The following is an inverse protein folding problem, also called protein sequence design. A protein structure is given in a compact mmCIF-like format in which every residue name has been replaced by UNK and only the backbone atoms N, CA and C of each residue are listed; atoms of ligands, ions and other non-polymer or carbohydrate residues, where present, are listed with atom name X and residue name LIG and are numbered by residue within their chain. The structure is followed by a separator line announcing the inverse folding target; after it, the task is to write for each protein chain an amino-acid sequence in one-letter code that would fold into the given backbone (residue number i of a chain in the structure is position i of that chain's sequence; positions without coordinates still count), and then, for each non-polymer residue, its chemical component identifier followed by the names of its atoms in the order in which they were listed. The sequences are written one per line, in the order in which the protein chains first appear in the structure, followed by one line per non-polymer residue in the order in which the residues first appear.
data_IF_373666458891
#
_entry.id   IF_373666458891
#
_cell.length_a   1.000
_cell.length_b   1.000
_cell.length_c   1.000
_cell.angle_alpha   90.00
_cell.angle_beta   90.00
_cell.angle_gamma   90.00
#
_symmetry.space_group_name_H-M   'P 1'
#
loop_
_entity.id
_entity.type
_entity.pdbx_description
1 polymer ?
#
# COMPACT_ATOMS: atom_id res chain seq x y z
N UNK A 1 19.37 -24.33 -37.63
CA UNK A 1 20.07 -22.89 -37.02
C UNK A 1 18.33 -22.63 -36.44
N UNK A 2 16.99 -23.34 -37.12
CA UNK A 2 16.21 -22.86 -36.86
C UNK A 2 15.72 -22.93 -35.39
N UNK A 3 16.03 -23.98 -34.40
CA UNK A 3 16.41 -24.15 -32.73
C UNK A 3 17.15 -23.63 -32.13
N UNK A 4 17.93 -23.30 -32.39
CA UNK A 4 18.78 -21.86 -32.02
C UNK A 4 18.17 -20.62 -31.38
N UNK A 5 17.59 -20.00 -32.88
CA UNK A 5 16.59 -19.00 -32.39
C UNK A 5 14.94 -19.30 -32.05
N UNK A 6 15.22 -20.43 -31.66
CA UNK A 6 13.48 -20.20 -30.92
C UNK A 6 14.28 -20.06 -29.29
N UNK A 7 15.59 -20.83 -28.88
CA UNK A 7 15.79 -20.45 -27.54
C UNK A 7 15.75 -19.35 -27.07
N UNK A 8 16.73 -18.57 -28.36
CA UNK A 8 17.48 -17.28 -28.14
C UNK A 8 15.85 -16.63 -27.62
N UNK A 9 14.71 -16.67 -28.20
CA UNK A 9 13.67 -15.65 -28.21
C UNK A 9 12.69 -16.10 -26.96
N UNK A 10 12.86 -17.58 -26.39
CA UNK A 10 12.44 -18.30 -25.40
C UNK A 10 12.87 -17.64 -24.24
N UNK A 11 14.03 -17.39 -24.41
CA UNK A 11 15.15 -16.54 -22.91
C UNK A 11 14.90 -15.00 -23.51
N UNK A 12 14.79 -14.75 -23.83
CA UNK A 12 14.42 -13.29 -24.58
C UNK A 12 12.87 -12.40 -23.87
N UNK A 13 12.00 -13.77 -23.94
CA UNK A 13 10.63 -13.51 -23.51
C UNK A 13 10.50 -13.47 -21.70
N UNK A 14 11.41 -14.67 -21.41
CA UNK A 14 11.58 -14.63 -19.91
C UNK A 14 12.20 -12.84 -19.05
N UNK A 15 12.89 -12.26 -19.77
CA UNK A 15 13.35 -11.11 -18.99
C UNK A 15 12.26 -10.00 -18.59
N UNK A 16 11.09 -10.34 -19.91
CA UNK A 16 10.60 -9.03 -19.56
C UNK A 16 9.48 -8.80 -18.36
N UNK A 17 9.31 -10.34 -17.56
CA UNK A 17 8.20 -10.41 -16.67
C UNK A 17 8.46 -9.59 -15.36
N UNK A 18 9.85 -8.50 -14.96
CA UNK A 18 10.54 -8.51 -14.13
C UNK A 18 10.40 -7.21 -13.78
N UNK A 19 9.76 -6.40 -14.13
CA UNK A 19 10.24 -5.07 -14.99
C UNK A 19 9.24 -4.31 -14.37
N UNK A 20 8.02 -4.72 -13.39
CA UNK A 20 6.53 -3.79 -12.90
C UNK A 20 6.34 -4.22 -11.43
N UNK A 21 7.22 -4.94 -10.89
CA UNK A 21 6.98 -4.46 -9.02
C UNK A 21 8.18 -3.40 -8.59
N UNK A 22 7.82 -2.95 -8.04
CA UNK A 22 8.40 -1.67 -7.17
C UNK A 22 9.43 -2.74 -6.65
N UNK A 23 10.95 -2.36 -6.77
CA UNK A 23 11.71 -3.35 -6.28
C UNK A 23 12.15 -3.13 -5.11
N UNK A 24 11.16 -4.47 -4.55
CA UNK A 24 11.58 -4.42 -2.77
C UNK A 24 12.72 -5.43 -2.59
N UNK A 25 13.79 -4.60 -2.64
CA UNK A 25 14.94 -6.10 -3.02
C UNK A 25 15.91 -5.66 -1.38
N UNK A 26 15.16 -5.70 -0.43
CA UNK A 26 15.07 -5.69 1.01
C UNK A 26 15.53 -7.30 1.74
N UNK A 27 16.60 -7.76 1.78
CA UNK A 27 16.65 -9.07 1.96
C UNK A 27 16.12 -8.98 3.64
N UNK A 28 15.57 -9.42 4.25
CA UNK A 28 15.20 -9.99 5.85
C UNK A 28 16.38 -9.29 6.75
N UNK A 29 17.55 -9.78 6.67
CA UNK A 29 18.86 -9.86 6.77
C UNK A 29 18.82 -8.06 7.01
N UNK A 30 18.77 -7.16 6.16
CA UNK A 30 18.86 -5.55 5.74
C UNK A 30 18.17 -4.96 7.04
N UNK A 31 16.95 -5.41 7.26
CA UNK A 31 16.49 -4.74 8.22
C UNK A 31 15.48 -5.51 9.92
N UNK A 32 16.46 -6.73 9.71
CA UNK A 32 16.40 -7.74 11.22
C UNK A 32 16.75 -6.78 12.27
N UNK A 33 17.41 -5.55 12.30
CA UNK A 33 17.62 -4.56 14.07
C UNK A 33 16.62 -3.47 13.95
N UNK A 34 15.33 -3.15 12.91
CA UNK A 34 14.21 -2.50 12.74
C UNK A 34 13.63 -2.48 14.83
N UNK A 35 13.35 -2.94 15.18
CA UNK A 35 12.99 -3.09 16.37
C UNK A 35 13.36 -2.30 17.63
N UNK A 36 15.14 -2.59 17.17
CA UNK A 36 15.96 -2.33 18.16
C UNK A 36 16.84 -0.78 17.84
N UNK A 37 16.11 -0.27 16.87
CA UNK A 37 16.67 1.20 16.21
C UNK A 37 15.17 2.06 16.24
N UNK A 38 15.99 3.55 15.80
CA UNK A 38 14.94 4.54 16.30
C UNK A 38 14.10 4.91 15.01
N UNK A 39 13.22 4.24 14.74
CA UNK A 39 11.95 5.41 13.90
C UNK A 39 12.05 6.40 13.32
N UNK A 40 12.83 6.87 13.16
CA UNK A 40 12.52 8.74 13.00
C UNK A 40 10.83 9.00 11.96
N UNK A 41 10.22 9.44 12.46
CA UNK A 41 8.55 10.13 11.79
C UNK A 41 8.95 11.57 11.36
N UNK A 42 9.12 11.82 9.82
CA UNK A 42 9.55 13.05 9.31
C UNK A 42 8.31 13.59 9.08
N UNK A 43 8.35 15.05 9.36
CA UNK A 43 7.63 16.15 9.23
C UNK A 43 7.59 16.55 7.93
N UNK A 44 6.97 17.25 7.07
CA UNK A 44 7.04 18.56 6.09
C UNK A 44 6.05 18.43 4.67
N UNK A 45 5.45 17.24 4.91
CA UNK A 45 4.21 17.09 4.44
C UNK A 45 2.99 17.92 3.95
N UNK A 46 2.67 18.50 4.94
CA UNK A 46 2.04 19.53 5.08
C UNK A 46 1.35 20.00 6.84
N UNK A 47 0.90 20.76 6.98
CA UNK A 47 0.26 20.92 8.56
C UNK A 47 -0.87 19.82 8.48
N UNK A 48 -1.92 19.98 8.04
CA UNK A 48 -2.50 19.08 8.74
C UNK A 48 -2.35 17.46 8.57
N UNK A 49 -1.65 16.72 7.03
CA UNK A 49 -0.86 15.84 7.00
C UNK A 49 -0.51 15.24 8.15
N UNK A 50 0.81 15.99 8.53
CA UNK A 50 1.93 16.05 9.66
C UNK A 50 1.24 16.02 10.92
N UNK A 51 0.03 16.63 11.63
CA UNK A 51 -0.82 16.66 12.34
C UNK A 51 -1.53 15.14 12.71
N UNK A 52 -2.03 15.05 12.08
CA UNK A 52 -2.48 13.25 11.67
C UNK A 52 -1.80 12.21 11.64
N UNK A 53 -0.79 12.33 11.15
CA UNK A 53 0.63 11.48 11.36
C UNK A 53 0.98 11.40 12.38
N UNK A 54 1.41 12.75 13.10
CA UNK A 54 1.51 12.64 14.51
C UNK A 54 0.79 11.71 15.62
N UNK A 55 -0.39 12.38 14.69
CA UNK A 55 -1.26 11.34 15.99
C UNK A 55 -1.34 10.21 15.91
N UNK A 56 -1.51 9.86 15.11
CA UNK A 56 -1.71 8.39 14.56
C UNK A 56 -0.42 7.25 14.81
N UNK A 57 1.21 8.03 14.61
CA UNK A 57 2.22 7.25 14.72
C UNK A 57 2.19 7.42 16.77
N UNK A 58 1.41 8.29 17.39
CA UNK A 58 1.69 7.81 18.66
C UNK A 58 0.66 7.03 19.47
N UNK A 59 -0.48 7.00 18.64
CA UNK A 59 -1.30 6.25 18.73
C UNK A 59 -1.85 4.81 18.50
N UNK A 60 -0.88 4.22 17.33
CA UNK A 60 -0.58 2.62 16.78
C UNK A 60 0.70 2.65 16.90
N UNK A 61 1.61 3.28 16.86
CA UNK A 61 2.84 2.62 16.48
C UNK A 61 3.91 2.02 17.96
N UNK A 62 3.83 0.26 17.53
CA UNK A 62 4.58 0.17 18.97
C UNK A 62 5.87 -0.58 18.23
N UNK A 63 5.96 -0.85 17.49
CA UNK A 63 7.20 -1.63 16.42
C UNK A 63 8.44 -1.83 17.08
N UNK A 64 8.96 0.18 17.44
CA UNK A 64 10.61 0.14 17.19
C UNK A 64 9.95 1.73 18.30
N UNK A 65 10.63 1.72 19.28
CA UNK A 65 10.95 3.65 19.48
C UNK A 65 10.97 4.55 18.32
N UNK A 66 10.50 5.15 18.81
CA UNK A 66 10.47 6.51 17.73
C UNK A 66 10.45 8.13 18.01
N UNK A 67 10.64 8.74 16.96
CA UNK A 67 10.79 10.50 17.53
C UNK A 67 10.53 11.51 16.05
N UNK A 68 9.96 12.36 16.07
CA UNK A 68 9.73 12.99 14.85
C UNK A 68 11.04 13.88 14.89
N UNK A 69 10.92 14.07 13.38
CA UNK A 69 11.99 15.13 13.03
C UNK A 69 11.51 15.78 11.67
N UNK A 70 12.27 16.89 11.42
CA UNK A 70 12.02 17.70 10.36
C UNK A 70 12.80 17.22 8.99
N UNK A 71 12.52 17.63 7.92
CA UNK A 71 12.96 17.26 6.14
C UNK A 71 14.54 17.77 6.42
N UNK A 72 14.68 18.46 6.99
CA UNK A 72 16.27 19.03 7.07
C UNK A 72 17.11 17.69 7.69
N UNK A 73 16.67 17.43 9.04
CA UNK A 73 17.16 16.91 9.84
C UNK A 73 16.96 15.37 9.22
N UNK A 74 16.16 14.95 8.63
CA UNK A 74 16.44 13.59 7.55
C UNK A 74 17.60 13.54 6.46
N UNK A 75 17.51 15.15 6.47
CA UNK A 75 18.26 14.80 4.94
C UNK A 75 19.67 14.61 5.65
N UNK A 76 20.28 14.75 6.51
CA UNK A 76 21.53 14.93 7.21
C UNK A 76 21.50 13.77 7.67
N UNK A 77 20.77 12.64 8.38
CA UNK A 77 20.28 11.39 9.06
C UNK A 77 20.51 10.11 8.29
N UNK A 78 19.37 10.51 6.65
CA UNK A 78 19.29 9.69 6.00
C UNK A 78 20.49 8.24 5.57
N UNK A 79 21.78 9.43 5.94
CA UNK A 79 23.01 8.11 5.21
C UNK A 79 23.45 7.54 6.82
N UNK A 80 23.06 7.30 7.90
CA UNK A 80 23.32 6.64 8.97
C UNK A 80 21.98 5.83 9.10
N UNK A 81 22.87 4.51 8.99
CA UNK A 81 21.94 2.99 9.42
C UNK A 81 21.28 2.99 10.58
N UNK A 82 22.01 3.90 11.39
CA UNK A 82 21.13 3.69 12.97
C UNK A 82 19.52 4.15 12.79
N UNK A 83 19.32 4.20 11.88
CA UNK A 83 17.55 5.00 11.56
C UNK A 83 16.51 4.20 10.96
N UNK A 84 15.36 4.10 10.83
CA UNK A 84 14.68 4.06 10.04
C UNK A 84 14.03 5.24 9.79
N UNK A 85 13.28 5.69 9.30
CA UNK A 85 12.14 6.77 8.43
C UNK A 85 10.96 6.43 8.22
N UNK A 86 9.98 7.11 8.71
CA UNK A 86 8.87 6.83 8.10
C UNK A 86 7.93 8.19 7.76
N UNK A 87 8.19 8.21 6.19
CA UNK A 87 7.70 9.66 5.60
C UNK A 87 6.98 9.12 5.02
N UNK A 88 6.18 10.48 4.13
CA UNK A 88 5.72 10.56 2.60
C UNK A 88 6.20 10.82 1.65
N UNK A 89 6.36 10.19 0.72
CA UNK A 89 7.28 9.92 -0.36
C UNK A 89 6.37 10.01 -1.81
N UNK A 90 6.66 10.76 -3.25
CA UNK A 90 5.81 11.37 -3.75
C UNK A 90 6.45 9.96 -4.96
N UNK A 91 5.33 9.11 -5.41
CA UNK A 91 5.63 8.25 -6.74
C UNK A 91 5.56 8.67 -8.30
N UNK A 92 6.33 8.10 -9.05
CA UNK A 92 6.12 8.56 -10.09
C UNK A 92 6.42 7.06 -11.30
N UNK A 93 5.41 6.94 -11.97
CA UNK A 93 5.23 5.60 -12.74
C UNK A 93 6.10 6.02 -14.14
N UNK A 94 6.77 4.79 -14.59
CA UNK A 94 7.47 5.06 -16.10
C UNK A 94 6.41 5.95 -16.79
N UNK A 95 6.80 6.47 -17.73
CA UNK A 95 6.40 7.53 -18.69
C UNK A 95 5.50 8.90 -18.06
N UNK A 96 5.29 8.80 -16.87
CA UNK A 96 4.96 9.86 -16.40
C UNK A 96 5.64 11.66 -16.18
N UNK A 97 5.45 12.46 -16.65
CA UNK A 97 6.43 13.29 -16.21
C UNK A 97 6.50 14.01 -14.34
N UNK A 98 5.48 13.73 -13.83
CA UNK A 98 5.61 14.56 -12.61
C UNK A 98 5.07 13.00 -11.49
N UNK A 99 5.69 12.87 -10.39
CA UNK A 99 4.65 12.05 -9.34
C UNK A 99 3.17 12.26 -9.31
N UNK A 100 2.52 11.22 -8.94
CA UNK A 100 1.03 11.25 -9.00
C UNK A 100 0.27 10.79 -8.23
N UNK A 101 1.23 10.33 -6.92
CA UNK A 101 0.51 9.39 -5.82
C UNK A 101 1.77 9.56 -4.61
N UNK A 102 0.96 9.96 -3.61
CA UNK A 102 1.81 9.77 -2.52
C UNK A 102 1.52 8.90 -1.79
N UNK A 103 2.62 8.37 -1.13
CA UNK A 103 2.90 6.92 -0.19
C UNK A 103 3.42 7.19 1.13
N UNK A 104 3.30 6.20 1.99
CA UNK A 104 3.69 6.29 3.84
C UNK A 104 4.43 5.40 3.47
N UNK A 105 5.49 5.73 3.76
CA UNK A 105 6.83 4.80 3.75
C UNK A 105 7.60 4.76 4.83
N UNK A 106 8.38 3.04 4.61
CA UNK A 106 9.02 2.87 5.62
C UNK A 106 10.30 2.77 4.94
N UNK A 107 11.56 3.45 5.49
CA UNK A 107 12.71 3.26 4.44
C UNK A 107 13.61 3.05 5.52
N UNK A 108 15.26 2.20 5.54
CA UNK A 108 15.94 1.84 6.65
C UNK A 108 17.49 3.32 6.13
N UNK A 109 18.15 3.48 6.99
CA UNK A 109 18.87 4.68 6.35
C UNK A 109 20.45 3.81 6.08
N UNK A 110 21.15 4.34 5.32
CA UNK A 110 22.86 3.82 5.37
C UNK A 110 22.92 3.66 3.74
N UNK A 111 22.05 4.40 2.96
CA UNK A 111 22.23 4.10 1.64
C UNK A 111 23.76 4.99 1.47
N UNK A 112 24.17 4.15 0.36
CA UNK A 112 25.74 5.03 0.12
C UNK A 112 24.90 6.14 -1.15
N UNK A 113 26.36 7.49 -1.28
CA UNK A 113 26.06 8.24 -2.47
C UNK A 113 25.76 7.62 -3.33
N UNK A 114 25.24 7.87 -4.76
CA UNK A 114 24.99 7.20 -5.88
C UNK A 114 24.46 6.17 -6.16
N UNK A 115 24.10 5.27 -5.45
CA UNK A 115 23.27 4.20 -5.65
C UNK A 115 21.78 4.29 -5.44
N UNK A 116 20.68 3.95 -6.53
CA UNK A 116 19.52 4.24 -6.54
C UNK A 116 18.96 4.33 -5.23
N UNK A 117 18.65 4.92 -4.35
CA UNK A 117 18.91 4.90 -2.93
C UNK A 117 17.25 4.34 -3.00
N UNK A 118 16.12 4.85 -3.85
CA UNK A 118 14.94 4.29 -3.18
C UNK A 118 14.55 2.68 -3.28
N UNK A 119 15.81 2.48 -3.97
CA UNK A 119 15.74 0.56 -4.28
C UNK A 119 16.24 -0.39 -3.32
N UNK A 120 16.74 0.57 -2.36
CA UNK A 120 18.09 -0.23 -1.39
C UNK A 120 17.45 -0.14 0.54
N UNK A 121 17.13 0.77 0.41
CA UNK A 121 16.38 1.35 1.82
C UNK A 121 14.54 1.54 1.70
N UNK A 122 14.21 1.24 1.12
CA UNK A 122 12.58 0.69 1.12
C UNK A 122 12.51 -0.12 2.07
N UNK A 123 11.56 -0.51 2.93
CA UNK A 123 10.80 -1.45 3.45
C UNK A 123 9.77 -2.05 2.83
N UNK A 124 8.77 -1.21 3.02
CA UNK A 124 7.53 -1.03 2.36
C UNK A 124 7.28 0.33 1.99
N UNK A 125 5.94 0.40 0.72
CA UNK A 125 5.53 1.94 0.48
C UNK A 125 4.17 1.46 0.42
N UNK A 126 2.90 2.04 1.26
CA UNK A 126 1.70 1.98 0.95
C UNK A 126 0.80 3.31 0.34
N UNK A 127 -0.19 3.24 -0.77
CA UNK A 127 -0.59 4.25 -1.23
C UNK A 127 -1.40 5.27 -0.46
N UNK A 128 -1.28 6.10 0.08
CA UNK A 128 -1.65 7.34 0.72
C UNK A 128 -2.98 8.25 0.45
N UNK A 129 -2.48 8.81 -1.29
CA UNK A 129 -3.47 9.42 -1.73
C UNK A 129 -2.67 10.56 -2.93
N UNK A 130 -3.72 11.14 -3.81
CA UNK A 130 -2.95 11.41 -5.50
C UNK A 130 -2.54 12.55 -4.62
N UNK A 131 -1.17 13.22 -5.36
CA UNK A 131 -0.78 14.26 -5.45
C UNK A 131 -1.11 15.88 -5.04
N UNK A 132 -2.35 15.61 -5.98
CA UNK A 132 -2.61 16.67 -6.13
C UNK A 132 -4.01 16.99 -5.84
N UNK A 133 -4.99 16.25 -5.44
CA UNK A 133 -6.11 16.08 -5.18
C UNK A 133 -6.44 15.19 -4.34
N UNK A 134 -6.00 15.16 -3.05
CA UNK A 134 -6.42 14.29 -1.57
C UNK A 134 -7.68 14.46 -1.22
N UNK A 135 -8.98 13.97 -1.29
CA UNK A 135 -9.97 13.92 -0.95
C UNK A 135 -9.99 13.90 0.57
N UNK A 136 -9.50 14.13 1.10
CA UNK A 136 -9.61 14.03 2.84
C UNK A 136 -9.77 12.33 3.73
N UNK A 137 -9.94 11.60 2.59
CA UNK A 137 -9.96 9.72 3.14
C UNK A 137 -8.94 9.51 3.55
N UNK A 138 -7.29 9.86 2.69
CA UNK A 138 -6.29 9.54 3.02
C UNK A 138 -6.46 9.57 5.24
N UNK A 139 -7.11 10.82 5.49
CA UNK A 139 -7.16 10.53 6.88
C UNK A 139 -7.85 9.92 7.61
N UNK A 140 -8.87 9.35 7.42
CA UNK A 140 -9.83 8.52 7.69
C UNK A 140 -8.92 7.47 7.91
N UNK A 141 -8.65 6.35 7.03
CA UNK A 141 -7.86 5.40 6.64
C UNK A 141 -5.92 5.49 7.15
N UNK A 142 -5.65 6.53 7.44
CA UNK A 142 -4.04 6.62 8.21
C UNK A 142 -3.53 5.72 9.21
N UNK A 143 -4.77 5.55 10.30
CA UNK A 143 -4.45 4.48 11.28
C UNK A 143 -4.46 3.04 10.52
N UNK A 144 -4.98 2.35 9.81
CA UNK A 144 -4.47 1.19 8.73
C UNK A 144 -3.44 1.30 7.84
N UNK A 145 -3.14 2.29 7.58
CA UNK A 145 -1.92 2.31 6.80
C UNK A 145 -0.68 2.30 7.82
N UNK A 146 -0.49 3.17 8.71
CA UNK A 146 0.42 3.28 9.69
C UNK A 146 0.68 1.33 10.54
N UNK A 147 -0.45 1.22 10.73
CA UNK A 147 -0.49 -0.64 11.20
C UNK A 147 0.38 -1.09 10.18
N UNK A 148 -0.28 -1.17 9.01
CA UNK A 148 0.01 -1.94 7.97
C UNK A 148 1.61 -2.12 7.64
N UNK A 149 2.36 -0.70 7.51
CA UNK A 149 3.71 -0.59 7.47
C UNK A 149 4.30 -1.25 8.97
N UNK A 150 3.85 -1.03 10.20
CA UNK A 150 4.51 -1.82 11.37
C UNK A 150 4.49 -3.17 11.16
N UNK A 151 2.97 -3.73 10.76
CA UNK A 151 2.63 -5.22 11.13
C UNK A 151 3.69 -6.25 9.98
N UNK A 152 3.96 -5.20 8.57
CA UNK A 152 4.45 -5.43 7.15
C UNK A 152 6.40 -6.18 8.07
N UNK A 153 6.54 -4.73 8.23
CA UNK A 153 8.27 -4.50 9.08
C UNK A 153 8.25 -5.83 9.77
N UNK A 154 7.38 -6.02 11.18
CA UNK A 154 7.71 -7.22 12.29
C UNK A 154 7.67 -8.49 11.19
N UNK A 155 6.56 -8.27 10.54
CA UNK A 155 6.86 -9.89 9.52
C UNK A 155 8.10 -9.97 8.67
N UNK A 156 8.31 -9.17 7.86
CA UNK A 156 9.18 -9.30 7.29
C UNK A 156 10.54 -9.73 7.97
N UNK A 157 10.82 -9.31 9.22
CA UNK A 157 12.06 -9.53 10.20
C UNK A 157 12.36 -11.07 10.04
N UNK A 158 10.35 -11.42 10.70
CA UNK A 158 10.41 -12.79 10.52
C UNK A 158 10.53 -14.33 9.37
N UNK A 159 10.76 -13.40 8.28
CA UNK A 159 10.56 -14.26 6.77
C UNK A 159 10.59 -13.61 6.29
N UNK A 160 11.70 -14.13 5.22
CA UNK A 160 12.36 -13.79 3.90
C UNK A 160 11.35 -13.31 2.88
N UNK A 161 10.39 -14.73 2.53
CA UNK A 161 9.31 -14.32 1.34
C UNK A 161 8.39 -13.67 1.73
N UNK A 162 7.98 -13.17 3.16
CA UNK A 162 7.25 -11.78 3.41
C UNK A 162 7.59 -10.49 3.17
N UNK A 163 9.31 -10.31 3.33
CA UNK A 163 10.33 -9.67 2.54
C UNK A 163 10.33 -9.13 1.40
N UNK A 164 10.17 -10.38 0.76
CA UNK A 164 10.34 -10.05 -0.97
C UNK A 164 7.89 -10.17 -1.28
N UNK A 165 7.45 -10.62 -0.66
CA UNK A 165 6.03 -10.59 -1.18
C UNK A 165 5.69 -8.80 -1.12
N UNK A 166 6.09 -8.05 -0.62
CA UNK A 166 5.69 -6.45 -0.24
C UNK A 166 4.37 -6.41 -0.13
N UNK A 167 3.70 -5.40 -0.85
CA UNK A 167 2.29 -5.24 -0.25
C UNK A 167 1.82 -6.31 -0.94
N UNK A 168 1.49 -7.57 -2.06
CA UNK A 168 1.09 -8.83 -1.81
C UNK A 168 0.68 -9.68 -0.43
N UNK A 169 1.65 -9.60 0.45
CA UNK A 169 1.67 -9.93 1.81
C UNK A 169 -0.03 -9.78 2.37
N UNK A 170 -0.23 -8.98 2.46
CA UNK A 170 -1.35 -8.45 2.68
C UNK A 170 -2.91 -9.24 2.50
N UNK A 171 -2.71 -9.58 0.79
CA UNK A 171 -3.69 -10.84 0.47
C UNK A 171 -3.64 -12.25 1.10
N UNK A 172 -2.90 -12.32 1.78
CA UNK A 172 -2.61 -13.48 2.78
C UNK A 172 -3.56 -14.20 3.52
N UNK A 173 -4.10 -12.74 4.42
CA UNK A 173 -5.04 -12.64 5.46
C UNK A 173 -6.97 -12.47 4.68
N UNK A 174 -6.58 -12.17 3.42
CA UNK A 174 -8.20 -11.90 2.81
C UNK A 174 -8.58 -13.41 2.55
N UNK A 175 -7.21 -14.46 2.02
CA UNK A 175 -7.75 -15.49 0.99
C UNK A 175 -7.96 -16.64 2.47
N UNK A 176 -8.41 -16.62 3.43
CA UNK A 176 -8.76 -17.02 4.71
C UNK A 176 -10.39 -17.43 4.89
N UNK A 177 -10.97 -18.08 4.12
CA UNK A 177 -12.51 -18.40 4.15
C UNK A 177 -13.15 -18.36 5.42
N UNK A 178 -14.18 -17.31 5.56
CA UNK A 178 -15.35 -17.58 7.06
C UNK A 178 -14.50 -17.01 7.99
N UNK A 179 -13.68 -15.61 7.58
CA UNK A 179 -13.11 -14.69 8.29
C UNK A 179 -13.81 -13.60 8.48
N UNK A 180 -14.62 -12.51 7.51
CA UNK A 180 -15.41 -11.67 7.06
C UNK A 180 -16.34 -11.74 6.85
N UNK A 181 -17.15 -10.88 7.27
CA UNK A 181 -18.66 -11.15 7.14
C UNK A 181 -19.44 -10.27 6.35
N UNK A 182 -18.86 -9.10 6.68
CA UNK A 182 -19.21 -7.86 5.39
C UNK A 182 -18.28 -7.14 5.18
N UNK A 183 -18.60 -6.47 3.56
CA UNK A 183 -17.72 -5.59 3.03
C UNK A 183 -18.13 -4.14 2.85
N UNK A 184 -17.98 -3.27 2.93
CA UNK A 184 -18.68 -1.56 2.63
C UNK A 184 -17.90 -1.59 1.67
N UNK A 185 -18.12 -1.26 0.26
CA UNK A 185 -17.65 -1.02 -0.99
C UNK A 185 -18.10 0.76 -1.27
N UNK A 186 -17.76 1.15 -0.95
CA UNK A 186 -17.70 3.20 -1.49
C UNK A 186 -18.09 2.97 -3.20
N UNK A 187 -19.39 3.45 -3.49
CA UNK A 187 -19.63 3.58 -5.11
C UNK A 187 -18.62 4.23 -6.06
N UNK A 188 -18.17 5.15 -5.54
CA UNK A 188 -16.63 5.88 -5.90
C UNK A 188 -15.53 5.22 -6.23
N UNK A 189 -15.01 3.91 -5.46
CA UNK A 189 -14.30 3.11 -5.27
C UNK A 189 -14.61 2.17 -6.27
N UNK A 190 -15.56 1.46 -7.11
CA UNK A 190 -15.83 0.78 -8.35
C UNK A 190 -15.31 1.74 -9.63
N UNK A 191 -14.51 0.83 -10.09
CA UNK A 191 -14.51 1.20 -12.06
C UNK A 191 -16.03 1.18 -12.42
N UNK A 192 -15.67 2.50 -13.29
CA UNK A 192 -16.51 2.90 -14.25
C UNK A 192 -16.40 1.90 -15.32
N UNK A 193 -15.97 0.81 -15.40
CA UNK A 193 -16.01 -0.11 -16.61
C UNK A 193 -16.49 -1.14 -15.83
N UNK A 194 -16.96 -1.93 -14.92
CA UNK A 194 -18.23 -2.40 -13.97
C UNK A 194 -19.78 -2.06 -14.83
N UNK A 195 -20.09 -3.15 -15.14
CA UNK A 195 -21.44 -3.67 -16.00
C UNK A 195 -22.32 -4.18 -14.71
N UNK A 196 -23.70 -3.33 -15.06
CA UNK A 196 -24.67 -4.20 -13.80
C UNK A 196 -24.65 -5.19 -13.93
N UNK A 197 -24.34 -6.01 -14.84
CA UNK A 197 -24.10 -7.74 -14.72
C UNK A 197 -23.29 -8.43 -13.47
N UNK A 198 -21.97 -7.45 -13.61
CA UNK A 198 -20.87 -7.64 -12.94
C UNK A 198 -21.12 -7.07 -11.56
N UNK A 199 -22.01 -6.20 -11.15
CA UNK A 199 -22.62 -5.85 -9.28
C UNK A 199 -23.59 -6.73 -9.51
N UNK A 200 -24.66 -7.16 -10.24
CA UNK A 200 -25.28 -8.21 -9.94
C UNK A 200 -25.38 -9.53 -9.55
N UNK A 201 -23.76 -10.13 -10.03
CA UNK A 201 -23.17 -11.20 -10.00
C UNK A 201 -22.41 -11.59 -8.85
N UNK A 202 -22.10 -10.37 -8.20
CA UNK A 202 -20.76 -10.32 -7.02
C UNK A 202 -20.96 -9.09 -5.90
N UNK A 203 -21.59 -8.34 -5.88
CA UNK A 203 -22.59 -7.72 -4.72
C UNK A 203 -23.48 -9.00 -4.21
N UNK A 204 -23.86 -8.50 -2.73
CA UNK A 204 -24.82 -9.67 -1.77
C UNK A 204 -24.95 -8.83 -0.80
N UNK A 205 -25.65 -9.16 0.28
CA UNK A 205 -26.31 -9.17 1.52
C UNK A 205 -24.80 -9.21 2.36
N UNK A 206 -23.77 -9.35 2.23
CA UNK A 206 -22.24 -9.28 3.05
C UNK A 206 -21.05 -8.17 2.16
N UNK A 207 -21.55 -8.07 0.79
CA UNK A 207 -21.00 -7.26 0.12
C UNK A 207 -21.46 -5.78 -0.67
N UNK A 208 -22.24 -5.05 0.58
CA UNK A 208 -22.84 -4.07 0.48
C UNK A 208 -22.04 -2.88 -0.50
N UNK A 209 -22.98 -2.30 -1.06
CA UNK A 209 -22.27 -0.94 -2.03
C UNK A 209 -23.25 0.17 -1.11
N UNK A 210 -22.37 1.28 -1.18
CA UNK A 210 -22.85 2.47 0.01
C UNK A 210 -22.08 3.99 -1.41
N UNK A 211 -22.69 4.57 -0.79
CA UNK A 211 -21.98 6.28 -0.75
C UNK A 211 -20.53 6.16 0.28
N UNK A 212 -19.92 7.33 -0.40
CA UNK A 212 -18.16 6.96 -0.09
C UNK A 212 -18.33 7.76 1.86
N UNK A 213 -19.26 8.46 2.01
CA UNK A 213 -19.11 9.25 3.59
C UNK A 213 -20.29 7.92 4.25
N UNK A 214 -20.98 6.91 3.87
CA UNK A 214 -21.03 5.97 4.39
C UNK A 214 -20.21 4.75 5.32
N UNK A 215 -19.50 4.28 4.20
CA UNK A 215 -18.31 3.45 3.54
C UNK A 215 -17.06 4.06 4.98
N UNK A 216 -17.03 5.61 5.00
CA UNK A 216 -15.93 6.03 6.13
C UNK A 216 -16.60 6.23 7.30
N UNK A 217 -17.95 6.22 7.44
CA UNK A 217 -18.62 6.47 9.02
C UNK A 217 -18.51 4.68 9.47
N UNK A 218 -18.46 3.64 8.96
CA UNK A 218 -18.42 2.58 9.16
C UNK A 218 -17.12 2.47 9.25
N UNK A 219 -16.01 3.07 9.21
CA UNK A 219 -14.93 2.43 9.20
C UNK A 219 -14.25 3.57 10.74
N UNK A 220 -14.67 4.84 10.36
CA UNK A 220 -14.62 5.76 11.69
C UNK A 220 -15.64 5.11 12.84
N UNK A 221 -16.79 4.45 13.09
CA UNK A 221 -17.75 3.79 13.98
C UNK A 221 -17.10 2.51 14.61
N UNK A 222 -15.53 2.22 13.64
CA UNK A 222 -15.16 1.01 13.96
C UNK A 222 -16.18 -0.66 14.80
N UNK A 223 -16.96 -0.64 13.25
CA UNK A 223 -17.81 -1.64 13.01
C UNK A 223 -17.17 -3.24 13.01
N UNK A 224 -17.42 -3.90 14.07
CA UNK A 224 -16.89 -5.13 13.97
C UNK A 224 -16.75 -6.09 12.95
N UNK A 225 -15.81 -6.67 12.50
CA UNK A 225 -15.63 -7.28 11.65
C UNK A 225 -16.08 -7.32 10.55
N UNK A 226 -15.50 -5.99 9.82
CA UNK A 226 -15.96 -5.16 8.83
C UNK A 226 -15.07 -4.68 7.83
N UNK A 227 -14.74 -5.14 6.30
CA UNK A 227 -14.16 -4.40 5.63
C UNK A 227 -14.72 -3.01 4.97
N UNK A 228 -13.76 -2.34 4.50
CA UNK A 228 -14.09 -0.89 4.37
C UNK A 228 -13.26 -0.77 2.91
N UNK A 229 -13.65 -0.26 1.81
CA UNK A 229 -12.99 0.06 0.52
C UNK A 229 -12.43 1.61 0.67
N UNK A 230 -10.82 1.28 -0.02
CA UNK A 230 -10.26 2.63 0.11
C UNK A 230 -9.73 2.75 -1.35
N UNK A 231 -9.70 3.55 -2.07
CA UNK A 231 -8.77 3.62 -3.50
C UNK A 231 -8.26 4.92 -3.60
N UNK A 232 -6.81 4.84 -4.12
CA UNK A 232 -6.02 5.46 -4.57
C UNK A 232 -5.42 5.61 -6.28
N UNK A 233 -6.12 6.41 -6.74
CA UNK A 233 -6.27 6.24 -8.44
C UNK A 233 -5.59 7.51 -9.08
N UNK A 234 -4.35 7.57 -9.51
CA UNK A 234 -3.58 9.00 -9.80
C UNK A 234 -2.65 8.23 -11.35
N UNK A 235 -2.67 9.28 -12.44
CA UNK A 235 -1.82 8.88 -13.47
C UNK A 235 -1.90 7.30 -14.20
N UNK A 236 -1.10 6.88 -14.06
CA UNK A 236 -0.73 5.53 -14.81
C UNK A 236 -1.53 4.22 -13.71
N UNK A 237 -1.61 4.63 -12.33
CA UNK A 237 -2.07 3.48 -12.21
C UNK A 237 -3.19 3.48 -10.79
N UNK A 238 -4.08 2.64 -10.49
CA UNK A 238 -5.05 2.77 -9.41
C UNK A 238 -4.83 1.40 -8.58
N UNK A 239 -4.99 2.43 -6.71
CA UNK A 239 -4.61 0.92 -5.78
C UNK A 239 -5.53 0.54 -5.32
N UNK A 240 -6.26 -0.39 -4.67
CA UNK A 240 -7.42 -0.99 -4.31
C UNK A 240 -7.39 -1.26 -2.84
N UNK A 241 -7.86 -1.62 -1.54
CA UNK A 241 -7.56 -1.43 -0.30
C UNK A 241 -8.93 -2.16 0.06
N UNK A 242 -9.01 -3.07 1.10
CA UNK A 242 -10.09 -3.33 1.82
C UNK A 242 -9.14 -3.24 3.46
N UNK A 243 -9.24 -2.29 3.94
CA UNK A 243 -9.50 -2.33 5.74
C UNK A 243 -10.66 -2.77 6.97
N UNK A 244 -9.91 -3.40 7.72
CA UNK A 244 -11.11 -4.08 8.64
C UNK A 244 -11.00 -2.84 9.79
N UNK A 245 -12.45 -2.12 9.65
CA UNK A 245 -12.92 -0.82 10.79
C UNK A 245 -12.31 -1.16 12.57
N UNK A 246 -12.30 -2.25 13.07
CA UNK A 246 -12.32 -2.45 14.29
C UNK A 246 -10.93 -2.60 14.65
N UNK A 247 -10.02 -3.29 13.84
CA UNK A 247 -8.90 -3.71 13.61
C UNK A 247 -7.60 -2.76 13.52
N UNK A 248 -8.00 -2.05 12.50
CA UNK A 248 -7.14 -1.39 11.45
C UNK A 248 -6.41 -1.95 10.69
N UNK A 249 -6.80 -3.70 10.15
CA UNK A 249 -5.99 -4.16 9.67
C UNK A 249 -6.05 -4.19 8.15
N UNK A 250 -4.95 -3.96 7.48
CA UNK A 250 -4.85 -4.32 6.12
C UNK A 250 -5.15 -5.52 5.21
N UNK A 251 -6.52 -5.92 5.08
CA UNK A 251 -6.68 -7.30 4.51
C UNK A 251 -6.34 -7.69 2.92
N UNK A 252 -6.70 -6.45 1.89
CA UNK A 252 -6.37 -6.81 0.74
C UNK A 252 -5.71 -5.62 -0.06
N UNK A 253 -4.67 -5.48 -0.78
CA UNK A 253 -4.35 -4.84 -1.48
C UNK A 253 -3.97 -5.06 -2.91
N UNK A 254 -4.36 -4.22 -3.62
CA UNK A 254 -3.61 -5.02 -5.56
C UNK A 254 -3.84 -3.05 -6.05
N UNK A 255 -3.30 -3.06 -7.89
CA UNK A 255 -2.96 -2.34 -7.80
C UNK A 255 -3.28 -2.66 -9.61
N UNK A 256 -3.60 -1.74 -10.86
CA UNK A 256 -3.74 -2.39 -11.90
C UNK A 256 -3.14 -1.10 -12.78
N UNK A 257 -3.23 -0.74 -14.10
CA UNK A 257 -2.72 0.04 -14.42
C UNK A 257 -4.14 0.51 -15.31
N UNK A 258 -4.27 1.96 -15.32
CA UNK A 258 -5.49 2.60 -15.92
C UNK A 258 -5.14 2.36 -17.50
N UNK A 259 -6.17 2.21 -17.96
CA UNK A 259 -6.67 2.03 -19.29
C UNK A 259 -7.94 2.02 -19.99
N UNK A 260 -8.06 2.77 -21.10
CA UNK A 260 -9.56 2.75 -21.79
C UNK A 260 -10.60 1.61 -21.32
N UNK A 261 -9.53 0.12 -21.37
CA UNK A 261 -10.22 -0.33 -20.98
C UNK A 261 -10.68 -1.01 -19.50
N UNK A 262 -9.62 -0.78 -18.63
CA UNK A 262 -9.70 -0.65 -17.22
C UNK A 262 -9.53 0.33 -16.36
N UNK A 263 -10.88 1.45 -16.09
CA UNK A 263 -11.10 2.32 -15.71
C UNK A 263 -10.45 2.26 -13.74
N UNK A 264 -10.04 3.21 -13.50
CA UNK A 264 -9.66 3.85 -11.62
C UNK A 264 -11.12 2.77 -11.14
N UNK A 265 -10.27 2.12 -10.35
CA UNK A 265 -11.30 1.36 -8.99
C UNK A 265 -11.18 -0.01 -8.96
N UNK A 266 -12.31 -0.90 -8.26
CA UNK A 266 -12.47 -1.70 -8.11
C UNK A 266 -12.76 -2.58 -9.70
N UNK A 267 -12.30 -3.50 -9.92
CA UNK A 267 -12.29 -4.27 -11.69
C UNK A 267 -13.43 -5.23 -11.27
N UNK A 268 -13.93 -5.57 -12.16
CA UNK A 268 -14.57 -7.07 -11.40
C UNK A 268 -13.97 -8.57 -11.43
N UNK A 269 -12.74 -8.36 -12.22
CA UNK A 269 -11.80 -9.37 -11.30
C UNK A 269 -11.67 -9.24 -9.68
N UNK A 270 -11.47 -7.53 -9.05
CA UNK A 270 -11.14 -7.45 -7.75
C UNK A 270 -12.40 -8.37 -7.29
N UNK A 271 -13.48 -7.95 -7.55
CA UNK A 271 -14.85 -8.51 -6.76
C UNK A 271 -14.91 -9.88 -7.13
N UNK A 272 -14.67 -10.09 -8.42
CA UNK A 272 -14.91 -11.99 -7.99
C UNK A 272 -14.21 -12.69 -7.08
N UNK A 273 -12.19 -11.80 -6.89
CA UNK A 273 -11.51 -12.26 -5.57
C UNK A 273 -12.01 -11.78 -4.28
N UNK A 274 -12.67 -10.99 -3.76
CA UNK A 274 -13.60 -10.45 -2.43
C UNK A 274 -14.90 -11.72 -2.73
N UNK A 275 -15.06 -11.88 -3.32
CA UNK A 275 -16.55 -12.97 -3.68
C UNK A 275 -15.84 -14.01 -2.78
N UNK A 276 -14.89 -14.83 -3.40
CA UNK A 276 -14.03 -15.79 -3.32
C UNK A 276 -13.77 -15.85 -2.17
N UNK A 277 -12.90 -15.03 -1.28
CA UNK A 277 -12.57 -14.43 -0.46
C UNK A 277 -12.75 -14.92 0.79
N UNK A 278 -14.20 -14.85 1.10
CA UNK A 278 -14.95 -15.06 2.17
C UNK A 278 -15.45 -16.33 2.85
#
# INVERSE_FOLDING_TARGET
MKRLTTLILLLLAGTCLFAQQGNVTTRKYRFSDFTDKITKVVMGSGEVLDAAIRQEVVDVWTASPFEFCTADEYGKLRQSDEYYFLLVTEGKAKGEEEPMVRFLTLEKGGADEGENIALRTEVISLPLCPVEDGSGRELVFLPALVRGIQDFALKAMESEKVAYSGMNWFNENFDKKGRIKRIYLAQEDLSGSLTDKDKEKYLDEDIILCEEDDADKVYTDKTFNTLVSYTVSAGTWSYKMLLEADTNTLYYIRKHKITGKNGPGFLAEDLRRIAKGR
#
